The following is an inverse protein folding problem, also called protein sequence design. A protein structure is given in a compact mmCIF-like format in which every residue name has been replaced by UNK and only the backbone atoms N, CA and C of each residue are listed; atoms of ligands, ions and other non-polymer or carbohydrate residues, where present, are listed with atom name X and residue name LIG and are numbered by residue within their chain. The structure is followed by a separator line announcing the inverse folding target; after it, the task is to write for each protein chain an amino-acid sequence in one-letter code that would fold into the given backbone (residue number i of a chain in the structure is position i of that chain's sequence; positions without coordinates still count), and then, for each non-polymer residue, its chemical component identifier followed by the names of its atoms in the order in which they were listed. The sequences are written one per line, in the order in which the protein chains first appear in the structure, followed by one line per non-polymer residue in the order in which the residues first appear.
data_IF_942344974978
#
_entry.id   IF_942344974978
#
_cell.length_a   1.000
_cell.length_b   1.000
_cell.length_c   1.000
_cell.angle_alpha   90.00
_cell.angle_beta   90.00
_cell.angle_gamma   90.00
#
_symmetry.space_group_name_H-M   'P 1'
#
loop_
_entity.id
_entity.type
_entity.pdbx_description
1 polymer ?
#
# COMPACT_ATOMS: atom_id res chain seq x y z
N UNK A 1 20.90 23.79 -9.05
CA UNK A 1 20.22 22.67 -8.46
C UNK A 1 21.46 22.20 -8.44
N UNK A 2 21.78 21.06 -6.93
CA UNK A 2 23.58 20.00 -6.94
C UNK A 2 22.61 18.57 -7.26
N UNK A 3 23.85 18.32 -8.41
CA UNK A 3 23.85 17.00 -8.35
C UNK A 3 24.91 15.91 -8.00
N UNK A 4 25.08 14.84 -7.25
CA UNK A 4 25.67 14.44 -7.10
C UNK A 4 25.60 12.57 -7.30
N UNK A 5 26.91 12.09 -7.79
CA UNK A 5 26.67 10.64 -8.05
C UNK A 5 27.47 10.02 -7.00
N UNK A 6 26.70 9.00 -6.30
CA UNK A 6 27.47 7.84 -5.57
C UNK A 6 26.52 7.05 -5.16
N UNK A 7 26.96 6.02 -3.99
CA UNK A 7 26.33 5.07 -3.72
C UNK A 7 25.62 5.79 -2.21
N UNK A 8 24.14 5.94 -2.51
CA UNK A 8 23.35 6.47 -1.78
C UNK A 8 22.96 5.62 0.11
N UNK A 9 23.65 4.75 0.21
CA UNK A 9 23.31 3.41 1.07
C UNK A 9 24.92 3.57 1.84
N UNK A 10 26.08 3.16 1.37
CA UNK A 10 27.15 2.64 1.56
C UNK A 10 27.75 4.08 1.49
N UNK A 11 28.04 5.28 0.84
CA UNK A 11 28.59 6.31 0.75
C UNK A 11 27.91 7.43 0.37
N UNK A 12 27.03 7.89 1.04
CA UNK A 12 25.97 9.25 0.61
C UNK A 12 26.72 10.56 0.61
N UNK A 13 26.38 11.43 -0.30
CA UNK A 13 26.86 12.25 -0.77
C UNK A 13 26.48 13.43 -0.19
N UNK A 14 25.20 13.22 0.32
CA UNK A 14 24.71 14.72 0.51
C UNK A 14 24.53 14.75 2.43
N UNK A 15 26.07 15.16 2.51
CA UNK A 15 26.15 15.10 4.15
C UNK A 15 27.11 17.02 4.62
N UNK A 16 26.93 16.90 5.38
CA UNK A 16 27.34 18.31 6.29
C UNK A 16 28.27 17.57 7.72
N UNK A 17 29.11 18.20 7.90
CA UNK A 17 30.01 18.17 9.42
C UNK A 17 29.69 16.16 9.87
N UNK A 18 30.14 15.43 9.01
CA UNK A 18 29.46 14.33 9.39
C UNK A 18 28.58 13.40 9.67
N UNK A 19 27.25 14.72 9.00
CA UNK A 19 25.99 13.96 9.60
C UNK A 19 25.54 14.24 8.25
N UNK A 20 24.38 13.02 7.91
CA UNK A 20 23.26 13.75 6.65
C UNK A 20 22.96 14.89 6.46
N UNK A 21 22.77 15.51 5.36
CA UNK A 21 21.84 16.67 4.99
C UNK A 21 20.24 16.69 5.04
N UNK A 22 19.67 17.19 5.67
CA UNK A 22 18.31 17.32 5.93
C UNK A 22 17.85 18.38 4.66
N UNK A 23 16.33 17.83 4.49
CA UNK A 23 15.68 18.37 3.67
C UNK A 23 14.30 18.37 4.05
N UNK A 24 13.28 19.84 3.52
CA UNK A 24 12.24 19.89 3.70
C UNK A 24 11.03 18.87 3.29
N UNK A 25 11.83 18.36 1.77
CA UNK A 25 10.36 17.44 1.17
C UNK A 25 12.29 16.47 0.64
N UNK A 26 11.37 14.92 0.96
CA UNK A 26 12.91 14.43 0.21
C UNK A 26 11.79 13.61 -0.78
N UNK A 27 11.92 13.07 -2.04
CA UNK A 27 11.45 11.74 -3.08
C UNK A 27 12.29 10.86 -3.24
N UNK A 28 12.23 9.75 -3.53
CA UNK A 28 12.77 8.46 -3.96
C UNK A 28 11.92 7.28 -4.33
N UNK A 29 12.24 7.11 -5.40
CA UNK A 29 12.37 6.11 -6.79
C UNK A 29 13.68 4.82 -6.34
N UNK A 30 13.94 4.37 -5.09
CA UNK A 30 15.42 3.38 -5.27
C UNK A 30 15.00 2.10 -6.28
N UNK A 31 15.90 1.23 -6.64
CA UNK A 31 16.23 -0.28 -7.33
C UNK A 31 15.36 -1.13 -6.43
N UNK A 32 14.27 -1.90 -6.86
CA UNK A 32 13.84 -2.36 -5.79
C UNK A 32 14.52 -4.15 -6.04
N UNK A 33 14.32 -3.81 -4.46
CA UNK A 33 14.55 -5.41 -3.52
C UNK A 33 16.11 -5.50 -3.79
N UNK A 34 16.87 -4.43 -4.12
CA UNK A 34 18.39 -4.45 -4.15
C UNK A 34 18.31 -5.53 -3.25
N UNK A 35 20.26 -6.38 -3.63
CA UNK A 35 20.84 -7.45 -2.76
C UNK A 35 21.93 -6.70 -2.38
N UNK A 36 22.70 -7.12 -2.06
CA UNK A 36 24.27 -6.89 -1.02
C UNK A 36 24.28 -5.33 -0.86
N UNK A 37 23.28 -5.03 -0.26
CA UNK A 37 23.18 -3.42 -0.26
C UNK A 37 23.98 -3.02 1.25
N UNK A 38 24.62 -3.93 2.04
CA UNK A 38 24.82 -3.82 2.63
C UNK A 38 26.85 -4.27 2.71
N UNK A 39 27.18 -3.84 2.55
CA UNK A 39 28.75 -3.88 2.87
C UNK A 39 28.81 -3.71 4.67
N UNK A 40 30.33 -4.66 4.93
CA UNK A 40 30.37 -5.24 6.44
C UNK A 40 31.37 -4.01 6.74
N UNK A 41 31.53 -2.87 6.63
CA UNK A 41 32.18 -1.48 6.95
C UNK A 41 30.94 -0.72 7.04
N UNK A 42 29.74 -0.62 6.87
CA UNK A 42 28.84 0.14 7.09
C UNK A 42 28.02 -0.23 8.46
N UNK A 43 28.32 -0.89 9.22
CA UNK A 43 28.20 -1.00 10.77
C UNK A 43 29.25 -1.08 12.01
N UNK A 44 29.14 -0.48 12.56
CA UNK A 44 27.56 0.75 13.09
C UNK A 44 27.61 1.74 12.18
N UNK A 45 25.70 2.07 11.78
CA UNK A 45 25.45 3.08 11.06
C UNK A 45 26.01 4.29 11.30
N UNK A 46 27.21 4.93 11.09
CA UNK A 46 27.69 6.28 11.25
C UNK A 46 26.09 7.11 11.46
N UNK A 47 25.57 7.23 10.33
CA UNK A 47 24.27 8.05 10.01
C UNK A 47 23.36 7.93 11.01
N UNK A 48 22.98 6.77 11.83
CA UNK A 48 22.11 6.43 12.61
C UNK A 48 20.86 5.80 12.20
N UNK A 49 20.74 5.84 11.10
CA UNK A 49 19.95 5.29 9.69
C UNK A 49 18.94 4.30 10.55
N UNK A 50 19.78 3.35 11.30
CA UNK A 50 19.01 2.04 11.39
C UNK A 50 19.78 1.64 12.81
N UNK A 51 19.07 1.25 14.00
CA UNK A 51 19.64 0.34 14.80
C UNK A 51 20.13 -1.20 14.57
N UNK A 52 20.98 -1.87 15.60
CA UNK A 52 21.31 -3.08 15.64
C UNK A 52 19.59 -3.76 15.41
N UNK A 53 18.49 -3.51 16.40
CA UNK A 53 17.20 -4.57 16.20
C UNK A 53 16.46 -3.67 15.25
N UNK A 54 17.18 -2.68 14.77
CA UNK A 54 16.10 -2.42 13.17
C UNK A 54 16.72 -2.39 11.73
N UNK A 55 17.89 -3.40 12.09
CA UNK A 55 18.19 -3.69 10.31
C UNK A 55 17.95 -4.42 9.37
N UNK A 56 17.72 -3.51 8.47
CA UNK A 56 16.95 -3.87 7.20
C UNK A 56 17.41 -5.12 7.10
N UNK A 57 16.84 -6.37 6.43
CA UNK A 57 17.69 -7.67 5.35
C UNK A 57 18.72 -7.39 4.88
N UNK A 58 20.02 -7.66 4.46
CA UNK A 58 21.00 -7.85 3.46
C UNK A 58 20.78 -7.88 2.14
N UNK A 59 19.97 -8.58 2.24
CA UNK A 59 19.11 -9.77 0.57
C UNK A 59 17.97 -8.25 0.35
N UNK A 60 17.38 -7.40 1.16
CA UNK A 60 16.26 -6.52 0.21
C UNK A 60 16.41 -5.19 1.10
N UNK A 61 16.82 -4.07 0.11
CA UNK A 61 17.42 -2.72 0.58
C UNK A 61 16.17 -1.96 0.67
N UNK A 62 15.27 -2.66 0.73
CA UNK A 62 13.70 -1.54 0.22
C UNK A 62 13.54 -0.57 1.44
N UNK A 63 13.51 -1.55 3.01
CA UNK A 63 13.85 -0.19 3.65
C UNK A 63 14.87 0.44 4.55
N UNK A 64 15.82 -0.26 3.60
CA UNK A 64 17.18 0.78 4.09
C UNK A 64 17.23 2.24 2.68
N UNK A 65 16.44 2.12 1.69
CA UNK A 65 16.31 3.46 1.56
C UNK A 65 15.41 4.00 1.86
N UNK A 66 14.35 3.96 2.53
CA UNK A 66 13.13 4.21 3.63
C UNK A 66 13.53 4.79 4.44
N UNK A 67 14.57 4.24 5.32
CA UNK A 67 14.86 4.84 6.23
C UNK A 67 16.09 6.07 6.16
N UNK A 68 16.57 5.46 5.22
CA UNK A 68 17.41 6.84 4.53
C UNK A 68 16.82 8.02 4.44
N UNK A 69 15.52 8.18 3.10
CA UNK A 69 14.89 8.80 2.83
C UNK A 69 14.20 9.66 4.36
N UNK A 70 13.87 8.55 5.00
CA UNK A 70 13.19 9.44 6.20
C UNK A 70 14.57 10.48 7.49
N UNK A 71 15.68 9.80 7.19
CA UNK A 71 16.67 10.39 8.28
C UNK A 71 17.30 11.22 7.73
N UNK A 72 16.97 11.04 6.12
CA UNK A 72 17.34 13.01 4.80
C UNK A 72 16.16 13.87 5.19
N UNK A 73 15.21 13.54 5.88
CA UNK A 73 14.02 14.46 6.51
C UNK A 73 14.61 15.44 7.27
N UNK A 74 14.08 16.49 7.74
CA UNK A 74 13.97 17.61 8.94
C UNK A 74 12.93 17.10 9.58
N UNK A 75 13.78 16.95 11.18
CA UNK A 75 12.99 16.46 12.10
C UNK A 75 11.41 16.42 12.46
N UNK A 76 11.22 17.96 12.38
CA UNK A 76 9.86 18.30 12.65
C UNK A 76 8.89 18.64 11.67
N UNK A 77 9.22 18.73 10.54
CA UNK A 77 8.34 19.33 9.62
C UNK A 77 8.87 18.69 7.88
N UNK A 78 9.21 17.85 8.10
CA UNK A 78 9.78 16.96 6.99
C UNK A 78 8.94 16.08 6.29
N UNK A 79 8.83 16.03 4.93
CA UNK A 79 7.46 15.39 4.25
C UNK A 79 8.79 14.61 3.05
N UNK A 80 7.89 13.36 2.75
CA UNK A 80 8.54 12.74 1.18
C UNK A 80 7.59 11.35 1.12
N UNK A 81 8.01 11.55 -0.39
CA UNK A 81 7.26 10.17 -0.68
C UNK A 81 8.41 9.00 -1.55
N UNK A 82 8.24 7.65 -0.98
CA UNK A 82 8.94 6.90 -1.46
C UNK A 82 8.10 6.25 -2.33
N UNK A 83 8.86 5.35 -3.41
CA UNK A 83 8.03 4.22 -4.29
C UNK A 83 8.61 2.85 -3.73
N UNK A 84 7.91 2.08 -3.40
CA UNK A 84 8.33 0.13 -2.73
C UNK A 84 7.55 -0.35 -3.19
N UNK A 85 7.75 -2.06 -3.44
CA UNK A 85 7.35 -2.64 -3.92
C UNK A 85 6.21 -3.38 -2.97
N UNK A 86 5.29 -3.74 -3.41
CA UNK A 86 3.92 -3.85 -2.56
C UNK A 86 4.13 -4.86 -0.96
N UNK A 87 5.74 -5.37 -1.56
CA UNK A 87 5.78 -6.31 0.17
C UNK A 87 6.58 -6.11 0.79
N UNK A 88 6.84 -4.74 0.75
CA UNK A 88 7.23 -3.65 1.98
C UNK A 88 5.88 -3.72 3.37
N UNK A 89 4.76 -3.25 2.45
CA UNK A 89 3.56 -3.58 3.65
C UNK A 89 2.92 -4.32 4.62
N UNK A 90 3.71 -5.78 4.23
CA UNK A 90 3.23 -6.86 4.78
C UNK A 90 4.45 -7.70 5.34
N UNK A 91 5.24 -8.03 4.54
CA UNK A 91 6.75 -8.60 4.81
C UNK A 91 7.05 -8.54 6.27
N UNK A 92 7.77 -10.11 6.77
CA UNK A 92 7.29 -10.06 8.14
C UNK A 92 9.30 -10.33 8.55
N UNK A 93 9.49 -10.07 9.84
CA UNK A 93 10.71 -10.50 10.54
C UNK A 93 11.19 -9.19 10.74
N UNK A 94 12.29 -8.73 10.24
CA UNK A 94 13.27 -7.65 10.27
C UNK A 94 12.90 -6.25 9.45
N UNK A 95 11.48 -6.95 8.53
CA UNK A 95 10.71 -5.76 7.94
C UNK A 95 9.54 -4.87 8.57
N UNK A 96 9.09 -6.50 9.21
CA UNK A 96 8.02 -6.06 10.47
C UNK A 96 8.69 -5.46 11.42
N UNK A 97 9.41 -5.45 12.13
CA UNK A 97 10.11 -4.72 13.24
C UNK A 97 9.87 -3.05 13.03
N UNK A 98 10.94 -2.99 11.73
CA UNK A 98 10.95 -1.84 11.38
C UNK A 98 9.85 -0.85 10.68
N UNK A 99 8.68 -1.49 10.07
CA UNK A 99 7.90 -0.97 10.03
C UNK A 99 6.64 -0.63 10.83
N UNK A 100 6.98 -1.69 11.78
CA UNK A 100 5.89 -1.50 13.30
C UNK A 100 6.77 0.06 13.77
N UNK A 101 7.52 0.33 14.02
CA UNK A 101 8.52 1.35 14.62
C UNK A 101 8.09 2.80 13.60
N UNK A 102 8.22 2.91 12.37
CA UNK A 102 7.97 3.92 11.34
C UNK A 102 6.33 4.10 11.67
N UNK A 103 5.73 3.21 12.03
CA UNK A 103 4.24 3.35 12.04
C UNK A 103 3.84 3.83 14.15
N UNK A 104 4.20 3.60 14.62
CA UNK A 104 4.10 4.21 15.79
C UNK A 104 4.64 5.32 15.60
N UNK A 105 5.71 5.82 14.80
CA UNK A 105 6.57 7.17 14.94
C UNK A 105 4.98 8.05 14.48
N UNK A 106 4.04 7.33 14.23
CA UNK A 106 3.22 8.24 12.98
C UNK A 106 3.83 8.73 11.95
N UNK A 107 4.80 8.50 11.42
CA UNK A 107 5.13 8.93 10.24
C UNK A 107 4.80 8.55 9.36
N UNK A 108 3.96 7.53 8.64
CA UNK A 108 3.47 7.24 7.29
C UNK A 108 2.00 8.16 7.31
N UNK A 109 1.62 9.02 6.61
CA UNK A 109 0.41 9.73 6.45
C UNK A 109 -0.44 9.13 5.53
N UNK A 110 0.06 8.16 4.41
CA UNK A 110 -0.68 7.44 3.35
C UNK A 110 -0.02 6.69 2.61
N UNK A 111 -0.62 5.88 2.20
CA UNK A 111 -0.33 4.70 1.15
C UNK A 111 -1.21 4.66 -0.17
N UNK A 112 -0.36 4.78 -1.49
CA UNK A 112 -1.16 4.73 -2.56
C UNK A 112 -0.41 3.11 -3.36
N UNK A 113 -1.59 2.65 -3.43
CA UNK A 113 -1.63 1.21 -4.15
C UNK A 113 -1.23 1.79 -5.41
N UNK A 114 -0.44 1.34 -6.36
CA UNK A 114 -0.10 1.81 -8.28
C UNK A 114 -0.52 0.37 -8.70
N UNK A 115 -0.84 0.28 -10.21
CA UNK A 115 -1.25 -0.55 -11.10
C UNK A 115 -0.04 -1.84 -11.41
N UNK A 116 -0.35 -2.71 -11.16
CA UNK A 116 1.38 -3.71 -11.53
C UNK A 116 1.54 -3.24 -13.46
N UNK A 117 2.76 -3.46 -13.05
CA UNK A 117 3.50 -3.47 -14.83
C UNK A 117 3.45 -2.21 -15.02
N UNK A 118 4.10 -0.89 -14.10
CA UNK A 118 3.83 0.36 -14.75
C UNK A 118 5.68 0.74 -14.56
N UNK A 119 6.36 -0.21 -13.91
CA UNK A 119 7.83 -0.13 -14.01
C UNK A 119 8.59 -0.61 -15.07
N UNK A 120 9.45 -0.20 -16.09
CA UNK A 120 10.75 -1.13 -16.33
C UNK A 120 11.24 -2.68 -15.81
N UNK A 121 11.74 -3.11 -16.03
CA UNK A 121 12.65 -4.21 -15.38
C UNK A 121 11.52 -4.98 -14.52
N UNK A 122 10.27 -4.69 -13.88
CA UNK A 122 9.48 -5.56 -13.02
C UNK A 122 8.13 -5.71 -13.86
N UNK A 123 7.17 -7.10 -13.49
CA UNK A 123 5.85 -6.90 -13.07
C UNK A 123 5.39 -6.46 -11.89
N UNK A 124 6.30 -6.49 -10.92
CA UNK A 124 5.28 -6.57 -9.47
C UNK A 124 5.08 -5.52 -9.15
N UNK A 125 3.54 -4.93 -8.70
CA UNK A 125 3.03 -3.89 -7.88
C UNK A 125 3.22 -3.16 -6.98
N UNK A 126 3.76 -1.74 -7.09
CA UNK A 126 4.14 -1.13 -6.35
C UNK A 126 3.50 0.08 -5.57
N UNK A 127 4.00 1.08 -4.17
CA UNK A 127 3.18 1.72 -3.56
C UNK A 127 4.09 2.79 -3.18
N UNK A 128 3.25 4.48 -3.21
CA UNK A 128 4.07 5.22 -2.79
C UNK A 128 3.46 5.31 -1.25
N UNK A 129 4.84 5.55 -0.28
CA UNK A 129 4.68 5.60 1.02
C UNK A 129 4.93 7.30 0.92
N UNK A 130 4.11 7.62 1.98
CA UNK A 130 4.15 9.19 1.92
C UNK A 130 4.18 9.13 3.56
N UNK A 131 5.43 10.17 3.70
CA UNK A 131 6.01 10.38 4.91
C UNK A 131 5.78 11.37 5.37
N UNK A 132 5.48 12.18 6.31
CA UNK A 132 5.41 13.42 6.81
C UNK A 132 5.40 13.33 8.58
N UNK A 133 6.75 14.33 8.70
CA UNK A 133 6.70 14.08 10.19
C UNK A 133 5.71 15.45 10.99
N UNK A 134 5.73 16.28 10.07
CA UNK A 134 4.71 17.83 10.64
C UNK A 134 3.39 16.81 11.05
N UNK A 135 2.63 17.24 12.46
CA UNK A 135 1.93 17.24 13.10
C UNK A 135 1.20 15.49 12.87
N UNK A 136 2.64 14.63 13.04
CA UNK A 136 1.81 13.70 13.00
C UNK A 136 1.12 12.43 14.46
N UNK A 137 1.78 13.50 15.34
CA UNK A 137 0.80 13.26 16.90
C UNK A 137 -0.71 13.46 16.95
N UNK A 138 -1.25 14.13 16.08
CA UNK A 138 -2.24 14.79 15.62
C UNK A 138 -3.33 13.55 14.44
N UNK A 139 -2.19 12.99 14.13
CA UNK A 139 -2.87 12.58 13.12
C UNK A 139 -3.73 11.12 13.64
N UNK A 140 -4.92 10.70 13.21
CA UNK A 140 -5.63 9.53 13.51
C UNK A 140 -5.41 8.00 12.76
N UNK A 141 -4.44 8.35 11.91
CA UNK A 141 -4.50 7.09 10.97
C UNK A 141 -3.76 7.11 10.12
N UNK A 142 -3.55 6.04 8.85
CA UNK A 142 -3.08 6.06 7.57
C UNK A 142 -4.01 6.32 6.57
N UNK A 143 -3.59 7.06 5.39
CA UNK A 143 -5.06 7.32 4.59
C UNK A 143 -4.41 6.59 3.51
N UNK A 144 -5.22 5.62 3.05
CA UNK A 144 -5.04 4.59 2.30
C UNK A 144 -5.65 4.71 0.60
N UNK A 145 -5.10 4.64 -0.29
CA UNK A 145 -5.78 4.66 -1.70
C UNK A 145 -5.45 3.48 -2.58
N UNK A 146 -6.52 2.65 -3.06
CA UNK A 146 -5.96 1.55 -3.97
C UNK A 146 -6.52 2.05 -5.59
N UNK A 147 -5.65 2.49 -6.03
CA UNK A 147 -5.43 2.74 -7.57
C UNK A 147 -5.10 1.62 -8.44
N UNK A 148 -5.05 0.83 -8.15
CA UNK A 148 -4.69 -0.40 -8.81
C UNK A 148 -5.43 -0.60 -10.51
N UNK A 149 -6.38 0.21 -10.28
CA UNK A 149 -7.40 -0.48 -11.46
C UNK A 149 -7.65 0.97 -12.30
N UNK A 150 -6.47 1.83 -11.85
CA UNK A 150 -6.65 3.27 -13.08
C UNK A 150 -5.56 3.23 -13.83
N UNK A 151 -5.55 2.84 -15.13
CA UNK A 151 -4.56 2.72 -16.09
C UNK A 151 -5.20 2.26 -17.47
N UNK A 152 -4.15 2.61 -17.76
CA UNK A 152 -4.06 1.92 -19.60
C UNK A 152 -3.15 1.16 -20.18
N UNK A 153 -3.81 0.37 -21.39
CA UNK A 153 -2.41 -0.78 -21.53
C UNK A 153 -1.56 0.32 -22.41
N UNK A 154 0.30 0.22 -22.23
CA UNK A 154 0.84 0.84 -23.54
C UNK A 154 1.77 0.10 -23.41
N UNK A 155 1.97 -0.93 -24.11
CA UNK A 155 2.67 -2.68 -25.05
C UNK A 155 1.87 -3.38 -23.88
N UNK A 156 3.23 -3.48 -23.37
CA UNK A 156 3.36 -4.55 -22.45
C UNK A 156 3.77 -3.79 -20.63
N UNK A 157 3.30 -3.13 -20.82
CA UNK A 157 3.24 -2.21 -19.58
C UNK A 157 1.47 -1.30 -19.80
N UNK A 158 1.55 -0.74 -18.37
CA UNK A 158 0.64 -0.75 -17.83
C UNK A 158 1.09 1.09 -17.50
N UNK A 159 0.21 2.11 -18.16
CA UNK A 159 0.15 3.11 -18.19
C UNK A 159 -0.86 4.33 -17.08
N UNK A 160 -0.01 5.17 -16.25
CA UNK A 160 -1.71 5.94 -15.66
C UNK A 160 -1.79 7.12 -16.90
N UNK A 161 -2.82 7.13 -16.95
CA UNK A 161 -3.27 8.50 -18.13
C UNK A 161 -3.10 9.41 -16.44
N UNK A 162 -3.58 10.70 -17.44
CA UNK A 162 -3.76 12.28 -16.65
C UNK A 162 -4.67 12.18 -15.27
N UNK A 163 -6.14 11.55 -16.09
CA UNK A 163 -7.62 10.95 -15.42
C UNK A 163 -6.96 10.10 -14.88
N UNK A 164 -6.27 9.31 -13.98
CA UNK A 164 -5.76 8.19 -13.10
C UNK A 164 -5.00 9.27 -12.17
N UNK A 165 -4.20 9.82 -12.58
CA UNK A 165 -3.18 11.08 -11.73
C UNK A 165 -4.08 11.54 -11.18
N UNK A 166 -5.09 12.34 -11.97
CA UNK A 166 -5.99 13.31 -11.46
C UNK A 166 -6.71 12.78 -10.19
N UNK A 167 -7.75 11.53 -10.79
CA UNK A 167 -8.48 10.82 -9.35
C UNK A 167 -7.45 10.66 -7.84
N UNK A 168 -6.30 9.84 -8.00
CA UNK A 168 -5.45 9.68 -6.88
C UNK A 168 -5.38 11.19 -6.21
N UNK A 169 -4.64 12.44 -6.99
CA UNK A 169 -4.62 13.49 -5.91
C UNK A 169 -5.58 14.04 -5.61
N UNK A 170 -7.09 14.11 -6.39
CA UNK A 170 -8.13 14.79 -5.99
C UNK A 170 -8.60 14.07 -4.55
N UNK A 171 -8.48 13.00 -4.27
CA UNK A 171 -8.75 11.66 -3.55
C UNK A 171 -7.68 12.00 -1.94
N UNK A 172 -6.54 12.32 -2.39
CA UNK A 172 -5.91 12.87 -1.28
C UNK A 172 -5.64 13.89 -0.85
N UNK A 173 -5.87 14.96 -1.84
CA UNK A 173 -6.85 15.92 -0.89
C UNK A 173 -7.62 16.44 -0.66
N UNK A 174 -8.88 15.64 -0.90
CA UNK A 174 -10.38 15.48 -0.51
C UNK A 174 -9.78 14.82 1.48
N UNK A 175 -9.14 13.79 1.62
CA UNK A 175 -9.34 13.37 2.50
C UNK A 175 -10.32 12.43 3.05
N UNK A 176 -11.37 11.93 1.88
CA UNK A 176 -12.64 11.71 2.04
C UNK A 176 -12.76 9.52 1.76
N UNK A 177 -13.01 9.54 2.82
CA UNK A 177 -13.81 7.91 2.41
C UNK A 177 -14.16 7.59 0.83
N UNK A 178 -13.50 7.00 0.10
CA UNK A 178 -14.48 6.68 -1.27
C UNK A 178 -14.62 5.12 -1.28
N UNK A 179 -15.87 4.35 -1.03
CA UNK A 179 -15.93 3.04 -0.99
C UNK A 179 -15.25 2.12 -2.36
N UNK A 180 -14.53 1.53 -1.86
CA UNK A 180 -14.18 0.30 -3.07
C UNK A 180 -12.19 1.00 -3.32
N UNK A 181 -12.04 2.12 -3.38
CA UNK A 181 -10.91 3.02 -3.51
C UNK A 181 -10.33 3.42 -2.38
N UNK A 182 -10.80 4.10 -1.32
CA UNK A 182 -9.44 4.88 -0.26
C UNK A 182 -10.29 5.09 0.91
N UNK A 183 -9.65 5.52 1.79
CA UNK A 183 -10.04 5.43 2.94
C UNK A 183 -9.22 6.01 4.58
N UNK A 184 -9.56 6.83 5.46
CA UNK A 184 -8.40 6.37 6.69
C UNK A 184 -8.92 5.34 7.42
N UNK A 185 -7.39 4.65 7.64
CA UNK A 185 -7.33 3.64 8.39
C UNK A 185 -6.83 3.96 9.56
N UNK A 186 -7.85 3.71 10.92
CA UNK A 186 -7.48 4.22 12.13
C UNK A 186 -5.82 3.21 12.76
N UNK A 187 -5.30 4.27 13.43
CA UNK A 187 -4.41 3.47 14.51
C UNK A 187 -4.90 1.95 15.16
N UNK A 188 -6.05 1.71 15.55
CA UNK A 188 -6.58 1.07 16.46
C UNK A 188 -6.47 0.26 15.36
N UNK A 189 -7.00 0.10 14.54
CA UNK A 189 -7.38 -1.08 13.54
C UNK A 189 -6.07 -1.43 12.75
N UNK A 190 -4.89 -0.62 12.53
CA UNK A 190 -3.48 -1.50 12.31
C UNK A 190 -3.06 -2.32 13.24
N UNK A 191 -2.65 -1.83 14.57
CA UNK A 191 -2.55 -2.57 15.40
C UNK A 191 -3.27 -3.89 15.72
N UNK A 192 -4.19 -3.77 15.48
CA UNK A 192 -5.68 -5.68 15.20
C UNK A 192 -4.82 -6.19 14.05
N UNK A 193 -4.87 -5.36 13.21
CA UNK A 193 -4.11 -5.97 11.83
C UNK A 193 -2.39 -6.74 12.10
N UNK A 194 -1.84 -6.61 13.25
CA UNK A 194 -0.74 -6.77 13.56
C UNK A 194 0.65 -6.01 12.68
N UNK A 195 0.15 -4.67 12.17
CA UNK A 195 0.67 -3.49 11.70
C UNK A 195 1.44 -4.26 9.71
N UNK A 196 0.20 -4.93 9.72
CA UNK A 196 0.23 -5.46 8.11
C UNK A 196 -0.66 -4.35 7.57
N UNK A 197 0.30 -3.62 6.36
CA UNK A 197 -0.56 -2.34 5.80
C UNK A 197 -0.79 -3.09 4.20
N UNK A 198 -1.20 -4.38 3.91
CA UNK A 198 -1.44 -4.72 2.70
C UNK A 198 -3.24 -4.31 2.46
N UNK A 199 -3.11 -3.38 1.77
CA UNK A 199 -4.28 -2.41 1.14
C UNK A 199 -5.37 -3.36 1.02
N UNK A 200 -5.40 -4.45 0.80
CA UNK A 200 -6.76 -5.43 0.44
C UNK A 200 -7.23 -5.68 1.78
N UNK A 201 -6.43 -5.87 2.74
CA UNK A 201 -7.00 -5.63 4.28
C UNK A 201 -7.97 -4.63 4.53
N UNK A 202 -7.89 -3.32 3.83
CA UNK A 202 -8.96 -2.47 4.22
C UNK A 202 -9.54 -1.56 3.25
N UNK A 203 -9.08 -1.88 2.18
CA UNK A 203 -9.97 -1.68 0.96
C UNK A 203 -10.35 -2.96 0.02
N UNK A 204 -11.39 -3.40 0.41
CA UNK A 204 -12.42 -4.52 -0.31
C UNK A 204 -12.31 -3.66 -1.86
N UNK A 205 -12.31 -4.83 -2.81
CA UNK A 205 -12.20 -4.92 -4.28
C UNK A 205 -13.93 -4.51 -4.46
N UNK A 206 -14.09 -4.22 -5.96
CA UNK A 206 -15.42 -3.94 -6.13
C UNK A 206 -15.85 -5.52 -6.92
N UNK A 207 -16.40 -5.83 -6.11
CA UNK A 207 -17.08 -7.70 -6.44
C UNK A 207 -17.71 -7.92 -5.72
N UNK A 208 -18.60 -8.77 -6.10
CA UNK A 208 -19.16 -9.34 -5.66
C UNK A 208 -19.31 -10.00 -4.57
N UNK A 209 -19.36 -10.13 -3.10
CA UNK A 209 -19.13 -11.37 -2.44
C UNK A 209 -19.95 -12.52 -3.08
N UNK A 210 -19.59 -13.14 -3.15
CA UNK A 210 -19.97 -14.41 -3.70
C UNK A 210 -20.23 -15.20 -2.25
N UNK A 211 -21.53 -15.23 -1.55
CA UNK A 211 -21.90 -15.64 -0.26
C UNK A 211 -21.85 -17.42 -0.32
N UNK A 212 -20.74 -18.01 -1.00
CA UNK A 212 -21.03 -19.53 -1.04
C UNK A 212 -21.91 -20.03 0.34
N UNK A 213 -22.86 -20.58 0.21
CA UNK A 213 -24.11 -20.64 0.78
C UNK A 213 -23.51 -22.27 0.96
N UNK A 214 -23.04 -22.65 1.95
CA UNK A 214 -22.46 -24.40 2.23
C UNK A 214 -23.37 -24.86 2.59
N UNK A 215 -24.59 -24.66 2.52
CA UNK A 215 -25.73 -25.75 2.79
C UNK A 215 -26.19 -25.85 1.51
N UNK A 216 -26.39 -24.79 0.98
CA UNK A 216 -26.66 -24.95 -0.55
C UNK A 216 -25.12 -26.16 -1.28
N UNK A 217 -24.41 -26.23 -1.29
CA UNK A 217 -23.26 -26.27 -1.65
C UNK A 217 -23.04 -28.18 -1.22
N UNK A 218 -23.48 -28.47 0.32
CA UNK A 218 -23.70 -29.26 0.47
C UNK A 218 -24.79 -30.67 -0.15
N UNK A 219 -25.64 -29.89 0.30
CA UNK A 219 -27.17 -30.70 -0.13
C UNK A 219 -28.09 -30.27 -1.40
N UNK A 220 -27.59 -29.47 -2.04
CA UNK A 220 -27.80 -28.71 -3.50
C UNK A 220 -29.26 -28.00 -2.88
N UNK A 221 -29.58 -27.22 -4.16
CA UNK A 221 -30.28 -26.16 -4.30
C UNK A 221 -29.86 -24.92 -4.46
N UNK A 222 -30.79 -23.91 -4.81
CA UNK A 222 -30.54 -22.48 -5.03
C UNK A 222 -30.82 -21.58 -3.55
N UNK A 223 -30.26 -20.84 -2.73
CA UNK A 223 -30.86 -19.79 -1.57
C UNK A 223 -31.74 -19.40 -2.19
N UNK A 224 -33.09 -19.11 -1.58
CA UNK A 224 -34.36 -18.26 -2.02
C UNK A 224 -34.16 -16.96 -2.31
N UNK A 225 -32.92 -16.19 -1.41
CA UNK A 225 -32.06 -14.44 -1.38
C UNK A 225 -31.78 -14.74 -2.86
N UNK A 226 -31.02 -15.69 -3.68
CA UNK A 226 -30.00 -15.72 -4.69
C UNK A 226 -31.50 -15.37 -5.69
N UNK A 227 -32.44 -16.07 -6.23
CA UNK A 227 -33.38 -16.49 -6.81
C UNK A 227 -34.08 -15.06 -6.45
N UNK A 228 -34.59 -14.48 -5.55
CA UNK A 228 -34.98 -13.30 -5.11
C UNK A 228 -33.83 -12.18 -5.45
N UNK A 229 -33.05 -12.33 -6.00
CA UNK A 229 -31.94 -11.26 -6.14
C UNK A 229 -32.18 -10.87 -7.83
N UNK A 230 -32.30 -11.91 -8.41
CA UNK A 230 -33.14 -11.67 -9.93
C UNK A 230 -34.20 -10.84 -10.33
N UNK A 231 -34.27 -10.25 -9.14
CA UNK A 231 -36.01 -9.64 -9.75
C UNK A 231 -36.10 -8.50 -10.93
N UNK A 232 -34.77 -7.99 -11.46
CA UNK A 232 -34.85 -7.48 -12.80
C UNK A 232 -35.51 -8.38 -13.81
N UNK A 233 -35.27 -9.82 -13.46
CA UNK A 233 -35.47 -10.82 -15.11
C UNK A 233 -36.85 -11.31 -14.59
N UNK A 234 -37.02 -11.58 -13.31
CA UNK A 234 -38.68 -11.59 -13.01
C UNK A 234 -40.04 -10.58 -13.33
N UNK A 235 -39.21 -9.34 -13.29
CA UNK A 235 -39.99 -7.97 -13.81
C UNK A 235 -40.43 -8.27 -15.58
N UNK A 236 -38.86 -9.18 -15.83
CA UNK A 236 -39.00 -9.17 -17.40
C UNK A 236 -40.07 -10.17 -18.23
N UNK A 237 -40.39 -10.97 -17.19
CA UNK A 237 -40.58 -12.61 -17.50
C UNK A 237 -41.29 -13.08 -16.14
N UNK A 238 -42.32 -12.72 -16.15
CA UNK A 238 -43.16 -12.83 -14.33
C UNK A 238 -43.46 -14.51 -14.28
N UNK A 239 -44.28 -14.98 -15.51
CA UNK A 239 -44.35 -16.34 -15.17
C UNK A 239 -43.03 -17.24 -14.86
N UNK A 240 -42.07 -17.07 -15.27
CA UNK A 240 -40.71 -18.14 -15.75
C UNK A 240 -40.37 -18.63 -14.70
N UNK A 241 -40.18 -17.31 -12.83
CA UNK A 241 -39.73 -17.94 -11.98
C UNK A 241 -40.27 -18.97 -11.15
N UNK A 242 -41.66 -19.44 -11.53
CA UNK A 242 -42.56 -20.70 -10.92
C UNK A 242 -42.56 -21.50 -12.17
N UNK A 243 -41.75 -21.57 -13.00
CA UNK A 243 -41.65 -22.57 -14.05
C UNK A 243 -40.36 -23.06 -13.53
N UNK A 244 -39.29 -22.09 -13.13
CA UNK A 244 -38.02 -22.55 -13.19
C UNK A 244 -37.16 -22.98 -11.58
N UNK A 245 -38.04 -22.36 -10.96
CA UNK A 245 -37.95 -23.23 -9.13
C UNK A 245 -39.25 -23.44 -8.71
N UNK A 246 -39.11 -24.26 -7.73
CA UNK A 246 -40.13 -24.71 -6.69
C UNK A 246 -39.27 -24.34 -5.00
N UNK A 247 -40.26 -24.10 -4.10
CA UNK A 247 -39.86 -24.05 -2.84
C UNK A 247 -39.63 -25.39 -2.23
N UNK A 248 -38.79 -25.95 -1.80
CA UNK A 248 -38.15 -27.21 -1.33
C UNK A 248 -38.26 -27.54 -0.21
N UNK A 249 -38.94 -26.27 0.43
CA UNK A 249 -38.79 -25.95 2.40
C UNK A 249 -37.10 -25.81 2.94
N UNK A 250 -37.18 -24.62 4.00
CA UNK A 250 -36.08 -24.43 4.44
C UNK A 250 -35.39 -23.35 3.84
N UNK A 251 -35.79 -22.50 3.25
CA UNK A 251 -35.25 -21.40 1.86
C UNK A 251 -34.33 -21.62 1.28
N UNK A 252 -34.72 -22.67 0.44
CA UNK A 252 -34.44 -23.57 -0.66
C UNK A 252 -35.48 -23.69 -1.54
#
# INVERSE_FOLDING_TARGET
AEIKVGDTLGNPQFTQYGMLSTFDVCVANPPFSQKNWLASDMLPDQYNRWTASLLPPAKCGDYAFLLHLISSMKADVGRGACILPHGVLFRGNAEYDIRKNIIEKHYIKGIIGLPPNIFFGTGIPASIIIIDKKNKDNRKGIFVIDAKDGFTKDGAKNRLREQDIKHIVDAWDAQQTIPHYCRLVEWSEIEKNDYNLNISRYIQPIGTEIQHDIEAHLHGGLPATDVENMEIFWKACPTLKDKLFWDANNGY
#
